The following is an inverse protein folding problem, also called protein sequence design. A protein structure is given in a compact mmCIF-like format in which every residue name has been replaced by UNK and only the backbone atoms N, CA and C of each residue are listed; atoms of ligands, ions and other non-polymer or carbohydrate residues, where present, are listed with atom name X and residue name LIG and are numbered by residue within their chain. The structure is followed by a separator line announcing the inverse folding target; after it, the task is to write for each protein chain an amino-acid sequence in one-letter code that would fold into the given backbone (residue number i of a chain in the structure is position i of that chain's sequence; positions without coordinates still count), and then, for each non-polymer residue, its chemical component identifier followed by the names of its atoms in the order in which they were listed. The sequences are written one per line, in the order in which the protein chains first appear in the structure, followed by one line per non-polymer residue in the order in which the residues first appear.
data_IF_035968229937
#
_entry.id   IF_035968229937
#
_cell.length_a   1.000
_cell.length_b   1.000
_cell.length_c   1.000
_cell.angle_alpha   90.00
_cell.angle_beta   90.00
_cell.angle_gamma   90.00
#
_symmetry.space_group_name_H-M   'P 1'
#
loop_
_entity.id
_entity.type
_entity.pdbx_description
1 polymer ?
#
# COMPACT_ATOMS: atom_id res chain seq x y z
N UNK A 1 39.93 0.52 -2.90
CA UNK A 1 39.41 -0.69 -2.85
C UNK A 1 38.52 -0.27 -2.25
N UNK A 2 36.99 -0.24 -2.44
CA UNK A 2 35.99 -0.25 -1.71
C UNK A 2 36.10 -1.13 -0.44
N UNK A 3 35.24 -0.60 0.61
CA UNK A 3 35.27 -1.28 1.25
C UNK A 3 33.47 -1.97 1.83
N UNK A 4 32.69 -1.05 1.49
CA UNK A 4 31.47 -1.07 1.57
C UNK A 4 30.28 -0.48 0.84
N UNK A 5 29.38 -1.38 0.28
CA UNK A 5 28.37 -0.60 -0.37
C UNK A 5 26.90 -0.58 0.14
N UNK A 6 26.25 0.28 0.24
CA UNK A 6 24.92 0.25 0.88
C UNK A 6 23.46 0.73 -0.07
N UNK A 7 22.59 -0.19 -0.34
CA UNK A 7 22.10 0.20 -1.76
C UNK A 7 20.71 0.68 -0.18
N UNK A 8 19.38 1.32 -0.83
CA UNK A 8 18.30 1.61 -0.24
C UNK A 8 17.45 0.20 -0.64
N UNK A 9 16.47 -0.32 -0.20
CA UNK A 9 15.69 -1.00 -0.89
C UNK A 9 14.35 -0.84 -1.55
N UNK A 10 13.87 -0.03 -0.98
CA UNK A 10 12.53 0.33 -1.89
C UNK A 10 13.05 1.46 -3.09
N UNK A 11 12.77 1.15 -4.45
CA UNK A 11 12.99 2.08 -5.48
C UNK A 11 14.24 1.93 -6.10
N UNK A 12 15.26 1.59 -5.37
CA UNK A 12 16.50 0.37 -5.60
C UNK A 12 16.54 -0.97 -6.09
N UNK A 13 16.41 -1.83 -5.32
CA UNK A 13 16.28 -3.37 -5.04
C UNK A 13 15.35 -3.84 -5.25
N UNK A 14 13.85 -3.45 -4.73
CA UNK A 14 12.44 -3.75 -4.91
C UNK A 14 11.75 -2.63 -5.75
N UNK A 15 11.11 -2.53 -6.94
CA UNK A 15 9.81 -1.95 -7.32
C UNK A 15 8.55 -2.09 -6.13
N UNK A 16 8.64 -1.26 -5.38
CA UNK A 16 7.71 -0.55 -4.31
C UNK A 16 6.60 -0.39 -4.85
N UNK A 17 6.63 0.04 -5.53
CA UNK A 17 5.17 0.48 -6.01
C UNK A 17 4.02 -0.46 -6.75
N UNK A 18 4.77 -1.05 -7.52
CA UNK A 18 4.43 -2.45 -8.04
C UNK A 18 4.44 -3.78 -7.26
N UNK A 19 5.13 -3.61 -5.98
CA UNK A 19 4.69 -4.87 -5.08
C UNK A 19 3.70 -4.05 -4.10
N UNK A 20 3.33 -3.12 -3.84
CA UNK A 20 2.13 -2.58 -2.75
C UNK A 20 1.53 -2.79 -4.11
N UNK A 21 0.89 -2.38 -5.17
CA UNK A 21 -0.33 -2.59 -6.03
C UNK A 21 -0.68 -4.03 -6.21
N UNK A 22 0.32 -4.44 -6.40
CA UNK A 22 -0.28 -6.35 -6.63
C UNK A 22 -0.56 -6.40 -5.18
N UNK A 23 0.06 -6.06 -3.88
CA UNK A 23 -0.47 -6.67 -1.94
C UNK A 23 -1.68 -5.85 -2.16
N UNK A 24 -2.07 -4.75 -2.45
CA UNK A 24 -3.63 -4.25 -2.22
C UNK A 24 -4.63 -5.25 -2.92
N UNK A 25 -4.31 -5.57 -4.25
CA UNK A 25 -4.98 -6.01 -5.22
C UNK A 25 -5.40 -7.67 -4.75
N UNK A 26 -4.22 -8.36 -3.91
CA UNK A 26 -4.23 -9.71 -3.37
C UNK A 26 -5.19 -9.44 -2.28
N UNK A 27 -4.84 -8.53 -1.49
CA UNK A 27 -5.73 -7.92 -0.18
C UNK A 27 -7.56 -7.78 -0.19
N UNK A 28 -7.56 -7.19 -1.17
CA UNK A 28 -8.87 -6.86 -1.71
C UNK A 28 -9.74 -8.31 -2.20
N UNK A 29 -9.40 -9.12 -2.73
CA UNK A 29 -9.26 -10.74 -3.21
C UNK A 29 -10.17 -11.45 -1.63
N UNK A 30 -9.24 -11.09 -0.44
CA UNK A 30 -9.10 -12.11 0.65
C UNK A 30 -10.05 -11.32 1.43
N UNK A 31 -10.51 -10.13 1.60
CA UNK A 31 -11.19 -9.57 2.63
C UNK A 31 -12.27 -8.88 2.11
N UNK A 32 -13.67 -9.30 2.49
CA UNK A 32 -14.81 -9.19 1.76
C UNK A 32 -15.53 -7.67 1.79
N UNK A 33 -15.32 -7.36 3.31
CA UNK A 33 -15.52 -6.26 3.31
C UNK A 33 -15.03 -5.02 2.73
N UNK A 34 -14.28 -4.95 1.91
CA UNK A 34 -13.35 -4.45 0.91
C UNK A 34 -14.46 -4.57 -0.34
N UNK A 35 -15.55 -5.13 -1.17
CA UNK A 35 -16.20 -5.49 -2.03
C UNK A 35 -16.82 -4.35 -1.78
N UNK A 36 -17.28 -3.92 -1.15
CA UNK A 36 -18.52 -2.06 -1.31
C UNK A 36 -17.61 -1.34 -1.71
N UNK A 37 -16.15 -1.41 -1.29
CA UNK A 37 -15.75 0.20 -2.10
C UNK A 37 -14.95 -0.20 -3.10
N UNK A 38 -15.16 -1.31 -3.92
CA UNK A 38 -14.49 -1.60 -5.21
C UNK A 38 -12.79 -1.80 -5.50
N UNK A 39 -12.19 -2.37 -6.17
CA UNK A 39 -11.08 -2.55 -6.38
C UNK A 39 -10.10 -1.51 -6.52
N UNK A 40 -10.48 -0.76 -7.78
CA UNK A 40 -10.05 0.50 -8.41
C UNK A 40 -9.93 1.58 -7.10
N UNK A 41 -10.93 1.51 -6.41
CA UNK A 41 -11.20 2.88 -5.41
C UNK A 41 -10.25 2.54 -4.25
N UNK A 42 -10.47 0.91 -3.71
CA UNK A 42 -9.71 0.68 -2.55
C UNK A 42 -7.79 0.81 -2.82
N UNK A 43 -7.29 0.54 -3.76
CA UNK A 43 -6.48 0.70 -4.28
C UNK A 43 -5.99 2.05 -4.56
N UNK A 44 -6.68 2.87 -5.52
CA UNK A 44 -5.78 4.55 -5.40
C UNK A 44 -6.06 4.53 -4.20
N UNK A 45 -7.01 4.86 -3.07
CA UNK A 45 -7.35 5.70 -1.98
C UNK A 45 -6.58 5.24 -1.33
N UNK A 46 -6.00 3.90 -0.85
CA UNK A 46 -5.04 3.38 -0.15
C UNK A 46 -3.57 3.97 -0.45
N UNK A 47 -3.28 4.28 -1.61
CA UNK A 47 -1.54 4.71 -2.30
C UNK A 47 -1.53 6.46 -1.87
N UNK A 48 -2.74 7.05 -2.13
CA UNK A 48 -2.89 8.27 -1.79
C UNK A 48 -2.98 8.54 -0.59
N UNK A 49 -3.33 7.80 0.55
CA UNK A 49 -3.49 7.79 2.02
C UNK A 49 -1.43 7.56 2.28
N UNK A 50 -1.26 6.24 2.09
CA UNK A 50 0.10 6.27 2.11
C UNK A 50 1.41 7.09 1.90
N UNK A 51 1.24 7.46 0.91
CA UNK A 51 2.28 8.91 0.41
C UNK A 51 3.41 8.11 0.94
N UNK A 52 3.40 7.76 -0.55
CA UNK A 52 5.30 6.29 -0.08
C UNK A 52 5.43 5.93 1.01
N UNK A 53 4.94 5.92 1.88
CA UNK A 53 5.66 4.85 3.08
C UNK A 53 5.63 6.15 4.08
N UNK A 54 5.09 7.54 3.71
CA UNK A 54 5.40 7.99 4.89
C UNK A 54 4.39 8.07 6.00
N UNK A 55 3.20 7.57 5.79
CA UNK A 55 1.78 7.39 6.65
C UNK A 55 1.94 5.75 7.27
N UNK A 56 2.02 5.51 8.05
CA UNK A 56 1.84 4.55 9.15
C UNK A 56 0.44 3.48 8.25
N UNK A 57 0.82 2.39 8.63
CA UNK A 57 -0.60 1.76 8.08
C UNK A 57 -1.46 1.26 8.53
N UNK A 58 -1.66 1.84 10.21
CA UNK A 58 -2.20 1.91 10.87
C UNK A 58 -3.64 2.93 10.48
N UNK A 59 -2.90 4.03 10.39
CA UNK A 59 -3.70 5.42 10.14
C UNK A 59 -4.14 4.91 8.98
N UNK A 60 -3.73 4.93 7.49
CA UNK A 60 -4.23 4.10 6.19
C UNK A 60 -5.67 3.49 6.62
N UNK A 61 -5.50 2.35 7.24
CA UNK A 61 -6.57 1.69 7.12
C UNK A 61 -7.74 2.25 8.26
N UNK A 62 -7.50 2.78 9.01
CA UNK A 62 -8.36 3.43 10.24
C UNK A 62 -9.19 4.56 9.21
N UNK A 63 -8.66 5.16 8.60
CA UNK A 63 -9.27 6.29 7.37
C UNK A 63 -9.80 5.29 6.66
N UNK A 64 -9.44 4.91 5.52
CA UNK A 64 -10.52 3.90 5.41
C UNK A 64 -11.59 2.97 5.51
N UNK A 65 -11.51 2.52 7.00
CA UNK A 65 -12.34 2.38 7.45
C UNK A 65 -13.52 3.16 7.93
N UNK A 66 -13.46 4.14 8.45
CA UNK A 66 -14.06 5.58 8.74
C UNK A 66 -14.75 6.25 7.20
N UNK A 67 -14.19 6.44 6.74
CA UNK A 67 -14.35 7.04 5.50
C UNK A 67 -15.64 6.17 4.69
N UNK A 68 -15.52 5.23 4.53
CA UNK A 68 -16.02 4.24 3.75
C UNK A 68 -16.95 3.15 4.43
N UNK A 69 -17.13 3.03 6.10
CA UNK A 69 -17.93 2.57 7.13
C UNK A 69 -17.48 1.18 6.63
N UNK A 70 -16.52 0.67 6.14
CA UNK A 70 -15.93 -0.73 5.96
C UNK A 70 -16.62 -1.90 7.09
#
# INVERSE_FOLDING_TARGET
MVKAILFDLDGTLLDRDRSLAAFLAQQFERVPALRGMGREAYIRRFVELDRKGYVWKDVVYRTLIEEYRL
#
